data_IF_788677602475
#
_entry.id   IF_788677602475
#
_cell.length_a   1.000
_cell.length_b   1.000
_cell.length_c   1.000
_cell.angle_alpha   90.00
_cell.angle_beta   90.00
_cell.angle_gamma   90.00
#
_symmetry.space_group_name_H-M   'P 1'
#
loop_
_entity.id
_entity.type
_entity.pdbx_description
1 polymer ?
#
# COMPACT_ATOMS: atom_id res chain seq x y z
N UNK A 1 15.31 -2.96 9.88
CA UNK A 1 13.47 -3.31 9.85
C UNK A 1 13.25 -1.91 9.87
N UNK A 2 13.80 -1.04 10.27
CA UNK A 2 13.27 0.84 10.49
C UNK A 2 13.28 2.01 9.28
N UNK A 3 14.97 1.30 8.44
CA UNK A 3 15.47 1.91 7.11
C UNK A 3 14.12 2.29 6.05
N UNK A 4 13.58 1.46 6.02
CA UNK A 4 12.48 1.07 5.15
C UNK A 4 11.22 1.74 5.04
N UNK A 5 10.62 1.86 6.12
CA UNK A 5 9.69 2.66 7.39
C UNK A 5 10.04 4.11 7.56
N UNK A 6 11.28 4.40 7.49
CA UNK A 6 11.70 5.84 7.39
C UNK A 6 11.97 6.49 5.95
N UNK A 7 12.45 5.57 5.43
CA UNK A 7 11.92 5.95 3.83
C UNK A 7 10.69 6.24 3.07
N UNK A 8 10.00 5.39 3.66
CA UNK A 8 8.46 5.71 2.76
C UNK A 8 7.85 7.33 3.73
N UNK A 9 8.32 7.35 5.00
CA UNK A 9 7.84 8.36 5.62
C UNK A 9 8.81 9.17 5.02
N UNK A 10 9.83 9.60 5.24
CA UNK A 10 10.55 10.84 4.55
C UNK A 10 10.67 11.06 2.84
N UNK A 11 10.76 9.68 2.36
CA UNK A 11 10.86 10.57 0.53
C UNK A 11 9.54 10.10 0.20
N UNK A 12 8.67 9.46 0.36
CA UNK A 12 7.31 9.02 -0.40
C UNK A 12 6.05 9.59 0.20
N UNK A 13 6.42 9.61 1.58
CA UNK A 13 4.99 10.65 1.90
C UNK A 13 5.43 11.60 2.16
N UNK A 14 6.45 12.32 2.29
CA UNK A 14 7.30 14.06 2.52
C UNK A 14 7.14 14.66 3.84
N UNK A 15 7.21 13.64 5.23
CA UNK A 15 7.25 13.97 6.23
C UNK A 15 8.38 13.96 6.86
N UNK A 16 8.45 14.67 8.05
CA UNK A 16 9.94 14.76 8.57
C UNK A 16 10.41 13.42 9.44
N UNK A 17 11.27 13.40 9.63
CA UNK A 17 11.71 12.13 10.41
C UNK A 17 11.03 11.80 12.00
N UNK A 18 10.72 13.17 12.38
CA UNK A 18 10.37 12.81 13.65
C UNK A 18 8.87 12.50 13.36
N UNK A 19 7.99 13.35 12.62
CA UNK A 19 6.68 12.72 12.20
C UNK A 19 6.48 11.73 11.83
N UNK A 20 7.47 11.32 11.22
CA UNK A 20 7.48 9.13 10.89
C UNK A 20 7.84 8.33 11.96
N UNK A 21 8.29 9.07 13.15
CA UNK A 21 8.69 7.96 14.35
C UNK A 21 7.54 8.32 15.17
N UNK A 22 6.83 9.40 15.36
CA UNK A 22 5.52 9.55 15.95
C UNK A 22 4.24 9.03 14.69
N UNK A 23 4.32 8.50 13.70
CA UNK A 23 3.33 7.88 13.01
C UNK A 23 3.02 6.49 13.73
N UNK A 24 1.57 6.43 13.80
CA UNK A 24 1.40 4.97 14.16
C UNK A 24 1.76 3.48 12.86
N UNK A 25 2.47 3.04 13.33
CA UNK A 25 2.39 1.49 12.05
C UNK A 25 1.74 1.52 11.17
N UNK A 26 0.77 1.37 11.37
CA UNK A 26 -1.08 1.14 10.41
C UNK A 26 -1.67 2.11 9.83
N UNK A 27 -1.24 3.53 10.35
CA UNK A 27 -1.46 4.58 9.43
C UNK A 27 -0.20 4.36 8.59
N UNK A 28 1.09 4.27 8.55
CA UNK A 28 2.19 4.32 7.73
C UNK A 28 2.14 3.39 6.67
N UNK A 29 1.79 2.24 6.94
CA UNK A 29 1.48 1.13 5.92
C UNK A 29 0.24 1.61 5.18
N UNK A 30 -0.98 1.91 5.55
CA UNK A 30 -1.88 2.66 4.75
C UNK A 30 -1.34 3.56 3.95
N UNK A 31 -0.73 5.19 4.33
CA UNK A 31 -0.33 5.76 3.50
C UNK A 31 0.50 5.14 2.28
N UNK A 32 1.46 4.45 2.53
CA UNK A 32 2.43 3.64 1.75
C UNK A 32 1.36 3.20 1.10
N UNK A 33 0.57 2.24 0.76
CA UNK A 33 -0.09 1.04 0.18
C UNK A 33 -1.32 2.56 -0.44
N UNK A 34 -1.62 3.39 -0.72
CA UNK A 34 -2.51 4.56 -0.86
C UNK A 34 -1.48 5.44 -2.23
N UNK A 35 -0.16 5.40 -1.55
CA UNK A 35 0.78 6.48 -2.28
C UNK A 35 1.30 5.09 -3.72
N UNK A 36 1.49 4.23 -3.09
CA UNK A 36 1.83 3.22 -4.49
C UNK A 36 0.55 2.96 -5.60
N UNK A 37 -0.63 3.35 -5.27
CA UNK A 37 -2.01 3.21 -5.89
C UNK A 37 -2.00 4.27 -6.60
N UNK A 38 -1.73 5.45 -6.33
CA UNK A 38 -1.57 6.61 -7.06
C UNK A 38 -0.66 6.52 -8.15
N UNK A 39 0.54 5.71 -7.78
CA UNK A 39 1.64 5.90 -8.81
C UNK A 39 1.29 4.74 -9.64
N UNK A 40 0.20 3.68 -9.50
CA UNK A 40 0.26 3.06 -10.66
C UNK A 40 0.85 1.50 -9.94
N UNK A 41 2.08 1.68 -9.00
CA UNK A 41 2.54 0.85 -8.69
C UNK A 41 1.95 -0.24 -7.90
N UNK A 42 0.40 -0.50 -7.39
CA UNK A 42 -0.39 -1.36 -7.15
C UNK A 42 -1.73 -1.37 -7.28
N UNK A 43 -1.86 -2.46 -8.32
CA UNK A 43 -3.65 -2.09 -8.38
C UNK A 43 -4.46 -2.54 -6.93
N UNK A 44 -5.31 -1.55 -7.08
CA UNK A 44 -6.55 -1.56 -6.08
C UNK A 44 -6.72 -2.86 -5.56
N UNK A 45 -6.80 -2.85 -4.55
CA UNK A 45 -7.93 -4.46 -4.14
C UNK A 45 -8.39 -5.15 -4.89
N UNK A 46 -9.08 -5.54 -6.16
CA UNK A 46 -9.73 -5.83 -6.51
C UNK A 46 -10.81 -6.70 -5.69
N UNK A 47 -11.78 -7.15 -5.63
CA UNK A 47 -12.51 -8.25 -4.86
C UNK A 47 -12.56 -8.68 -5.87
N UNK A 48 -11.88 -9.90 -6.24
CA UNK A 48 -12.63 -10.83 -7.52
C UNK A 48 -13.36 -12.16 -6.70
N UNK A 49 -14.97 -12.03 -7.33
CA UNK A 49 -15.87 -12.83 -6.99
C UNK A 49 -15.29 -14.49 -7.59
N UNK A 50 -15.69 -15.86 -6.91
CA UNK A 50 -15.38 -16.88 -7.67
C UNK A 50 -15.78 -16.98 -8.86
N UNK A 51 -17.12 -16.29 -9.29
CA UNK A 51 -17.43 -15.83 -10.80
C UNK A 51 -16.42 -15.66 -11.55
N UNK A 52 -15.73 -14.86 -11.28
CA UNK A 52 -14.33 -14.39 -11.93
C UNK A 52 -13.15 -15.35 -12.05
N UNK A 53 -13.39 -16.22 -11.27
CA UNK A 53 -12.01 -17.52 -11.45
C UNK A 53 -12.40 -18.38 -12.11
N UNK A 54 -14.08 -18.92 -11.95
CA UNK A 54 -13.78 -19.93 -12.66
C UNK A 54 -14.35 -19.96 -14.24
N UNK A 55 -13.05 -20.82 -14.96
CA UNK A 55 -13.09 -20.37 -16.84
C UNK A 55 -14.80 -20.72 -17.24
N UNK A 56 -15.05 -20.60 -18.00
CA UNK A 56 -15.77 -20.63 -19.09
C UNK A 56 -15.65 -21.54 -19.69
N UNK A 57 -16.10 -23.01 -19.21
CA UNK A 57 -15.66 -24.01 -19.91
C UNK A 57 -15.93 -25.57 -18.57
N UNK A 58 -15.83 -25.30 -17.31
CA UNK A 58 -16.56 -26.33 -16.84
C UNK A 58 -17.47 -26.81 -16.47
N UNK A 59 -18.76 -26.47 -17.32
CA UNK A 59 -20.02 -26.49 -17.46
C UNK A 59 -20.37 -28.09 -18.52
#
# INVERSE_FOLDING_TARGET
MFTRLLYYGTVHLNRTEEETWLTPLGLLMDLWDCHRQFLGLASRKRELFIEDIIPEGLN
#
